data_IF_099148897739
#
_entry.id   IF_099148897739
#
_cell.length_a   1.000
_cell.length_b   1.000
_cell.length_c   1.000
_cell.angle_alpha   90.00
_cell.angle_beta   90.00
_cell.angle_gamma   90.00
#
_symmetry.space_group_name_H-M   'P 1'
#
loop_
_entity.id
_entity.type
_entity.pdbx_description
1 polymer ?
#
# COMPACT_ATOMS: atom_id res chain seq x y z
N UNK A 1 -1.00 14.59 -7.33
CA UNK A 1 -1.04 15.04 -5.84
C UNK A 1 0.87 14.90 -5.15
N UNK A 2 1.27 14.52 -4.45
CA UNK A 2 2.69 14.61 -4.17
C UNK A 2 2.01 13.27 -3.29
N UNK A 3 2.69 11.83 -3.83
CA UNK A 3 2.45 10.43 -2.63
C UNK A 3 3.24 10.79 -1.25
N UNK A 4 1.88 10.63 -0.25
CA UNK A 4 2.96 10.74 0.98
C UNK A 4 3.69 9.39 1.94
N UNK A 5 4.64 9.81 1.72
CA UNK A 5 5.78 8.52 2.34
C UNK A 5 5.61 8.70 4.01
N UNK A 6 5.22 7.42 4.97
CA UNK A 6 5.12 7.93 6.26
C UNK A 6 5.96 6.84 6.69
N UNK A 7 6.74 6.67 7.58
CA UNK A 7 7.43 6.15 8.87
C UNK A 7 6.32 5.20 9.40
N UNK A 8 6.42 3.66 9.60
CA UNK A 8 5.58 3.00 10.24
C UNK A 8 5.59 3.28 12.38
N UNK A 9 5.05 3.85 12.92
CA UNK A 9 4.84 4.12 13.96
C UNK A 9 5.36 2.75 15.06
N UNK A 10 5.27 1.46 14.75
CA UNK A 10 5.22 0.60 15.44
C UNK A 10 6.85 -0.49 14.97
N UNK A 11 6.66 0.29 13.37
CA UNK A 11 8.52 -0.75 13.05
C UNK A 11 9.15 0.39 11.95
N UNK A 12 10.21 0.62 12.60
CA UNK A 12 11.22 1.60 12.25
C UNK A 12 11.84 0.76 10.75
N UNK A 13 11.86 -0.31 10.28
CA UNK A 13 12.40 -0.46 9.25
C UNK A 13 10.83 -0.57 8.37
N UNK A 14 9.91 -0.05 8.19
CA UNK A 14 8.42 -0.18 7.61
C UNK A 14 7.73 1.41 7.35
N UNK A 15 8.09 1.36 6.30
CA UNK A 15 7.52 2.92 5.20
C UNK A 15 6.00 2.63 4.54
N UNK A 16 5.11 3.41 5.04
CA UNK A 16 3.57 3.57 4.42
C UNK A 16 3.44 4.56 3.38
N UNK A 17 3.10 4.06 2.08
CA UNK A 17 2.91 5.06 1.34
C UNK A 17 1.18 4.60 0.77
N UNK A 18 0.38 6.11 0.83
CA UNK A 18 -0.76 6.26 0.71
C UNK A 18 -1.03 6.73 -0.65
N UNK A 19 -1.83 5.66 -1.34
CA UNK A 19 -2.34 5.89 -2.48
C UNK A 19 -3.72 6.11 -2.56
N UNK A 20 -4.61 6.46 -1.92
CA UNK A 20 -5.95 6.50 -1.71
C UNK A 20 -6.40 7.32 -0.21
N UNK A 21 -7.42 8.09 0.03
CA UNK A 21 -7.88 8.17 1.32
C UNK A 21 -9.04 9.49 0.96
N UNK A 22 -10.13 8.92 2.24
CA UNK A 22 -11.42 9.29 1.87
C UNK A 22 -12.19 8.50 1.70
N UNK A 23 -13.79 8.70 1.71
CA UNK A 23 -15.11 7.94 1.50
C UNK A 23 -15.82 8.16 -0.09
N UNK A 24 -14.93 9.17 -0.92
CA UNK A 24 -15.43 9.50 -2.60
C UNK A 24 -15.66 8.17 -3.55
N UNK A 25 -14.88 7.28 -3.24
CA UNK A 25 -14.63 6.11 -3.77
C UNK A 25 -15.18 4.85 -3.30
N UNK A 26 -15.59 4.37 -2.13
CA UNK A 26 -16.33 3.55 -1.23
C UNK A 26 -17.46 3.24 -2.21
N UNK A 27 -17.30 1.34 -2.38
CA UNK A 27 -18.35 0.42 -2.94
C UNK A 27 -18.27 0.99 -4.35
N UNK A 28 -16.98 0.86 -4.85
CA UNK A 28 -16.58 1.66 -5.94
C UNK A 28 -15.51 0.21 -6.76
N UNK A 29 -15.47 -0.42 -7.67
CA UNK A 29 -13.84 -1.12 -7.87
C UNK A 29 -13.07 0.09 -8.57
N UNK A 30 -11.45 -0.06 -7.87
CA UNK A 30 -10.74 0.64 -8.18
C UNK A 30 -9.23 -0.37 -8.37
N UNK A 31 -8.66 0.55 -9.58
CA UNK A 31 -7.73 -0.94 -10.13
C UNK A 31 -6.36 0.59 -9.29
N UNK A 32 -4.94 0.03 -8.67
CA UNK A 32 -4.17 0.64 -8.12
C UNK A 32 -2.86 0.15 -9.11
N UNK A 33 -2.15 1.05 -9.93
CA UNK A 33 -0.76 0.65 -10.13
C UNK A 33 0.54 1.23 -9.27
N UNK A 34 1.50 0.84 -9.54
CA UNK A 34 2.84 1.19 -8.38
C UNK A 34 3.80 0.57 -9.05
N UNK A 35 4.96 1.50 -9.56
CA UNK A 35 6.24 0.97 -9.57
C UNK A 35 6.96 0.88 -8.01
N UNK A 36 6.92 -0.19 -7.53
CA UNK A 36 7.43 -0.57 -6.65
C UNK A 36 9.21 -0.78 -6.11
N UNK A 37 9.91 -0.15 -7.63
CA UNK A 37 11.35 0.11 -7.32
C UNK A 37 11.57 1.40 -6.70
N UNK A 38 10.78 2.16 -8.07
CA UNK A 38 10.75 3.57 -7.48
C UNK A 38 10.70 4.24 -6.33
N UNK A 39 9.25 3.65 -5.64
CA UNK A 39 8.66 3.95 -4.18
C UNK A 39 9.55 3.29 -3.32
N UNK A 40 10.62 2.01 -3.29
CA UNK A 40 11.51 1.67 -2.43
C UNK A 40 12.69 2.64 -2.51
N UNK A 41 12.70 2.83 -3.39
CA UNK A 41 14.10 3.92 -3.74
C UNK A 41 13.72 5.70 -3.03
N UNK A 42 12.93 5.85 -3.47
CA UNK A 42 12.09 6.86 -2.65
C UNK A 42 11.84 7.20 -1.25
N UNK A 43 11.11 5.65 -0.76
CA UNK A 43 10.74 5.63 0.93
C UNK A 43 12.46 5.18 1.84
N UNK A 44 13.65 5.08 1.03
CA UNK A 44 14.93 4.35 1.74
C UNK A 44 15.74 5.03 1.29
N UNK A 45 15.55 5.89 0.13
CA UNK A 45 17.16 6.10 -0.63
C UNK A 45 18.09 4.83 -1.45
N UNK A 46 17.75 3.63 -1.07
CA UNK A 46 18.40 2.91 -1.62
C UNK A 46 17.54 1.61 -3.06
N UNK A 47 18.14 0.88 -3.90
CA UNK A 47 17.47 -0.03 -4.28
C UNK A 47 16.89 -0.66 -3.37
N UNK A 48 16.02 -1.99 -3.61
CA UNK A 48 14.98 -2.97 -2.99
C UNK A 48 15.83 -4.48 -3.26
N UNK A 49 15.76 -5.38 -2.35
CA UNK A 49 16.39 -6.70 -2.59
C UNK A 49 15.84 -7.07 -3.80
N UNK A 50 16.77 -8.33 -3.95
CA UNK A 50 16.02 -9.35 -5.32
C UNK A 50 14.56 -9.88 -5.34
N UNK A 51 14.15 -10.36 -4.10
CA UNK A 51 13.19 -10.61 -3.20
C UNK A 51 12.08 -10.26 -2.98
N UNK A 52 10.98 -10.22 -2.70
CA UNK A 52 10.34 -9.78 -1.86
C UNK A 52 9.06 -10.47 -1.95
N UNK A 53 8.51 -10.37 -0.61
CA UNK A 53 6.69 -11.01 -0.53
C UNK A 53 5.57 -9.93 -0.93
N UNK A 54 4.34 -9.95 -1.29
CA UNK A 54 3.53 -9.47 -1.57
C UNK A 54 2.76 -10.16 -0.37
N UNK A 55 1.83 -9.26 0.72
CA UNK A 55 0.52 -9.56 1.23
C UNK A 55 -0.27 -8.43 1.02
N UNK A 56 -1.89 -9.00 0.99
CA UNK A 56 -3.12 -8.42 1.08
C UNK A 56 -3.68 -8.55 2.20
N UNK A 57 -4.21 -7.21 2.85
CA UNK A 57 -4.69 -7.28 4.29
C UNK A 57 -5.93 -5.99 4.09
N UNK A 58 -7.31 -6.78 4.63
CA UNK A 58 -7.93 -5.71 5.14
C UNK A 58 -8.13 -5.27 6.56
N UNK A 59 -7.84 -4.30 6.64
CA UNK A 59 -7.96 -4.09 8.22
C UNK A 59 -8.93 -3.43 8.68
N UNK A 60 -9.46 -3.34 9.89
CA UNK A 60 -10.47 -2.69 10.50
C UNK A 60 -10.42 -2.74 12.05
N UNK A 61 -9.56 -3.49 13.00
CA UNK A 61 -9.30 -3.28 14.26
C UNK A 61 -9.13 -2.38 14.74
N UNK A 62 -8.15 -1.23 14.80
CA UNK A 62 -8.19 -0.05 14.73
C UNK A 62 -9.00 0.80 15.43
N UNK A 63 -10.12 0.32 14.41
CA UNK A 63 -11.78 1.56 14.40
C UNK A 63 -12.82 0.86 15.92
N UNK A 64 -12.38 -0.64 15.88
CA UNK A 64 -13.77 -1.92 16.46
C UNK A 64 -14.88 -2.24 15.69
N UNK A 65 -14.20 -1.77 14.29
CA UNK A 65 -15.20 -1.93 13.25
C UNK A 65 -15.27 -2.65 12.41
N UNK A 66 -16.07 -3.54 11.14
CA UNK A 66 -15.98 -4.59 10.35
C UNK A 66 -15.46 -3.92 9.31
N UNK A 67 -14.69 -4.73 8.12
CA UNK A 67 -15.27 -4.42 6.80
C UNK A 67 -14.68 -5.42 5.62
N UNK A 68 -15.66 -5.59 4.87
CA UNK A 68 -15.43 -6.53 3.90
C UNK A 68 -14.52 -5.88 2.34
N UNK A 69 -13.80 -6.46 2.00
CA UNK A 69 -13.34 -6.30 0.23
C UNK A 69 -12.70 -7.28 -0.61
N UNK A 70 -13.08 -7.06 -1.63
CA UNK A 70 -12.76 -8.14 -2.75
C UNK A 70 -12.16 -7.41 -3.30
N UNK A 71 -10.48 -8.80 -3.62
CA UNK A 71 -10.15 -8.42 -4.84
C UNK A 71 -10.37 -9.14 -6.12
N UNK A 72 -10.49 -8.82 -7.29
CA UNK A 72 -10.75 -9.51 -8.33
C UNK A 72 -9.24 -10.32 -8.98
N UNK A 73 -7.78 -8.77 -9.22
CA UNK A 73 -6.89 -9.66 -9.55
C UNK A 73 -5.77 -9.35 -9.08
N UNK A 74 -4.32 -9.30 -9.17
CA UNK A 74 -2.90 -9.00 -8.74
C UNK A 74 -2.20 -9.69 -9.93
N UNK A 75 -1.78 -8.50 -10.38
CA UNK A 75 -0.53 -8.35 -12.04
C UNK A 75 0.82 -8.10 -11.21
N UNK A 76 2.07 -9.28 -11.49
CA UNK A 76 3.26 -8.10 -11.08
C UNK A 76 4.06 -8.44 -12.20
N UNK A 77 4.45 -7.08 -13.35
CA UNK A 77 5.03 -6.92 -14.39
C UNK A 77 6.10 -6.25 -14.44
N UNK A 78 6.81 -6.43 -15.86
CA UNK A 78 8.13 -6.04 -15.47
C UNK A 78 8.35 -5.02 -16.80
#
# INVERSE_FOLDING_TARGET
>A
QKRRILSNPYAEEAKMIILEAGTEKAGQWVEEDVDVIKDYREAFGALPPRTASLAVMNDSDNTGERSVSYVDYIEVYK
#
